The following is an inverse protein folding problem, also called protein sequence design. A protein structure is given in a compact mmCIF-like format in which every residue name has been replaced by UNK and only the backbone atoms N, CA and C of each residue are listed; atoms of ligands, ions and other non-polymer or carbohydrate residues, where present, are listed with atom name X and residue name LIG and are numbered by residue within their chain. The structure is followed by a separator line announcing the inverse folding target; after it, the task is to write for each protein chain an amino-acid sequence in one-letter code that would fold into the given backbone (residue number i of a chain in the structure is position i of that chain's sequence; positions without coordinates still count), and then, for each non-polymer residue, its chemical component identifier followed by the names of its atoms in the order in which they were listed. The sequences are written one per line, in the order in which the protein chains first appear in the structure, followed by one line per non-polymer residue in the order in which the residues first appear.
data_IF_469552246554
#
_entry.id   IF_469552246554
#
_cell.length_a   1.000
_cell.length_b   1.000
_cell.length_c   1.000
_cell.angle_alpha   90.00
_cell.angle_beta   90.00
_cell.angle_gamma   90.00
#
_symmetry.space_group_name_H-M   'P 1'
#
loop_
_entity.id
_entity.type
_entity.pdbx_description
1 polymer ?
#
# COMPACT_ATOMS: atom_id res chain seq x y z
N UNK A 1 22.97 50.08 2.83
CA UNK A 1 22.27 49.17 1.76
C UNK A 1 22.09 47.66 1.97
N UNK A 2 21.95 46.87 2.62
CA UNK A 2 22.09 45.71 3.30
C UNK A 2 21.38 44.57 2.55
N UNK A 3 21.73 44.24 1.17
CA UNK A 3 20.80 42.73 0.55
C UNK A 3 20.66 41.89 1.37
N UNK A 4 19.65 41.16 1.55
CA UNK A 4 19.61 40.11 2.36
C UNK A 4 19.52 39.37 1.36
N UNK A 5 20.63 38.53 0.83
CA UNK A 5 20.47 36.98 0.06
C UNK A 5 19.25 36.18 0.54
N UNK A 6 18.04 35.51 0.24
CA UNK A 6 17.41 34.57 0.91
C UNK A 6 17.40 33.55 0.20
N UNK A 7 18.48 33.01 0.32
CA UNK A 7 18.70 31.35 -0.01
C UNK A 7 17.48 30.53 0.03
N UNK A 8 16.60 30.77 -0.86
CA UNK A 8 15.38 29.67 -0.92
C UNK A 8 15.55 28.25 -1.35
N UNK A 9 15.14 27.46 -0.12
CA UNK A 9 15.41 26.36 -0.27
C UNK A 9 14.50 25.43 -0.95
N UNK A 10 14.81 25.14 -2.32
CA UNK A 10 14.59 24.41 -3.37
C UNK A 10 14.16 22.92 -2.29
N UNK A 11 12.74 22.45 -1.70
CA UNK A 11 12.90 21.20 -1.40
C UNK A 11 12.03 20.56 -2.90
N UNK A 12 13.07 20.02 -2.59
CA UNK A 12 12.56 19.19 -4.71
C UNK A 12 11.06 17.94 -4.17
N UNK A 13 10.47 18.43 -5.02
CA UNK A 13 9.63 17.43 -4.83
C UNK A 13 9.89 16.26 -5.24
N UNK A 14 9.70 15.41 -4.56
CA UNK A 14 10.19 13.62 -4.75
C UNK A 14 9.13 13.33 -5.19
N UNK A 15 9.29 13.31 -6.64
CA UNK A 15 7.96 12.05 -7.41
C UNK A 15 8.35 11.42 -6.93
N UNK A 16 7.35 11.24 -6.01
CA UNK A 16 6.43 9.93 -5.40
C UNK A 16 6.18 8.93 -6.77
N UNK A 17 7.04 7.90 -6.82
CA UNK A 17 6.78 6.55 -7.76
C UNK A 17 5.30 6.20 -7.07
N UNK A 18 4.26 6.49 -8.03
CA UNK A 18 2.96 6.22 -8.15
C UNK A 18 2.92 4.68 -6.80
N UNK A 19 1.56 4.68 -5.98
CA UNK A 19 1.90 3.59 -5.11
C UNK A 19 1.75 1.99 -5.99
N UNK A 20 2.93 1.45 -5.56
CA UNK A 20 2.96 0.05 -6.50
C UNK A 20 1.52 -0.80 -6.03
N UNK A 21 1.20 -1.46 -7.53
CA UNK A 21 0.17 -1.86 -7.99
C UNK A 21 0.24 -3.25 -7.04
N UNK A 22 -0.89 -3.63 -6.57
CA UNK A 22 -1.22 -4.97 -5.89
C UNK A 22 -2.84 -5.63 -6.69
N UNK A 23 -2.13 -6.93 -7.53
CA UNK A 23 -3.50 -7.24 -8.11
C UNK A 23 -4.21 -8.69 -6.59
N UNK A 24 -5.26 -8.68 -7.00
CA UNK A 24 -5.87 -9.38 -6.49
C UNK A 24 -6.52 -10.24 -7.46
N UNK A 25 -6.06 -11.65 -7.81
CA UNK A 25 -6.60 -12.24 -8.85
C UNK A 25 -6.23 -13.43 -8.93
N UNK A 26 -7.41 -14.72 -8.81
CA UNK A 26 -7.02 -15.96 -8.64
C UNK A 26 -7.05 -16.50 -7.57
N UNK A 27 -7.74 -15.51 -6.64
CA UNK A 27 -8.08 -15.66 -5.30
C UNK A 27 -5.94 -15.49 -4.70
N UNK A 28 -5.08 -15.00 -5.42
CA UNK A 28 -3.99 -14.35 -4.65
C UNK A 28 -4.05 -12.82 -4.58
N UNK A 29 -2.81 -12.36 -3.76
CA UNK A 29 -2.06 -11.01 -3.94
C UNK A 29 -1.20 -11.41 -4.93
N UNK A 30 -0.85 -10.36 -5.89
CA UNK A 30 0.23 -10.31 -6.92
C UNK A 30 1.01 -9.11 -6.94
N UNK A 31 2.15 -9.06 -6.63
CA UNK A 31 3.19 -9.66 -5.88
C UNK A 31 2.69 -10.48 -4.53
N UNK A 32 3.29 -11.91 -4.27
CA UNK A 32 2.46 -12.16 -2.97
C UNK A 32 3.77 -11.90 -2.25
N UNK A 33 4.82 -10.69 -2.25
CA UNK A 33 5.25 -10.30 -1.06
C UNK A 33 5.75 -8.97 -2.19
N UNK A 34 6.28 -7.48 -1.40
CA UNK A 34 7.22 -6.38 -2.02
C UNK A 34 7.89 -5.98 -0.50
N UNK A 35 8.66 -5.12 -0.84
CA UNK A 35 9.66 -4.55 -0.08
C UNK A 35 9.21 -3.18 -0.75
N UNK A 36 8.98 -1.74 0.42
CA UNK A 36 9.06 -0.51 0.74
C UNK A 36 9.36 0.63 1.40
N UNK A 37 9.85 1.56 1.37
CA UNK A 37 10.39 2.64 1.97
C UNK A 37 9.18 2.76 3.04
N UNK A 38 9.32 3.18 4.61
CA UNK A 38 8.29 4.37 5.19
C UNK A 38 7.84 5.24 4.61
N UNK A 39 6.37 5.14 4.93
CA UNK A 39 5.95 6.36 4.04
C UNK A 39 5.10 6.06 2.84
N UNK A 40 5.81 5.20 2.02
CA UNK A 40 5.35 4.75 0.59
C UNK A 40 4.04 4.11 0.79
N UNK A 41 3.42 3.90 -0.42
CA UNK A 41 1.67 3.47 -0.48
C UNK A 41 2.07 2.00 -1.42
N UNK A 42 0.69 1.09 -1.12
CA UNK A 42 0.78 -0.13 -1.69
C UNK A 42 -1.34 0.48 -2.61
N UNK A 43 -1.11 0.41 -3.92
CA UNK A 43 -2.48 0.36 -4.14
C UNK A 43 -3.13 -1.09 -4.90
N UNK A 44 -4.33 -1.59 -4.41
CA UNK A 44 -5.06 -2.72 -4.23
C UNK A 44 -5.68 -2.76 -5.32
N UNK A 45 -5.67 -3.61 -5.94
CA UNK A 45 -6.65 -3.62 -7.18
C UNK A 45 -7.51 -4.97 -7.16
N UNK A 46 -8.80 -4.97 -7.24
CA UNK A 46 -9.79 -6.47 -7.02
C UNK A 46 -9.79 -6.38 -8.85
N UNK A 47 -9.00 -7.51 -9.56
CA UNK A 47 -9.16 -8.05 -10.70
C UNK A 47 -9.34 -8.96 -11.09
N UNK A 48 -10.59 -9.76 -9.79
CA UNK A 48 -10.44 -11.17 -10.02
C UNK A 48 -12.06 -11.24 -10.65
N UNK A 49 -12.17 -10.89 -12.04
CA UNK A 49 -13.25 -10.76 -12.42
C UNK A 49 -14.70 -10.71 -12.02
N UNK A 50 -15.45 -11.47 -10.84
CA UNK A 50 -16.47 -11.73 -10.08
C UNK A 50 -16.53 -11.59 -8.61
N UNK A 51 -15.37 -11.90 -8.14
CA UNK A 51 -15.05 -12.06 -7.09
C UNK A 51 -14.63 -11.17 -6.17
N UNK A 52 -15.33 -10.80 -4.87
CA UNK A 52 -15.32 -9.79 -3.83
C UNK A 52 -13.99 -10.39 -3.08
N UNK A 53 -13.43 -9.28 -2.52
CA UNK A 53 -11.93 -9.65 -1.67
C UNK A 53 -12.31 -8.33 -0.40
N UNK A 54 -11.59 -8.84 0.56
CA UNK A 54 -11.43 -7.69 1.66
C UNK A 54 -10.28 -7.38 1.95
N UNK A 55 -9.74 -7.37 1.60
CA UNK A 55 -8.01 -6.89 2.30
C UNK A 55 -8.20 -6.04 3.81
N UNK A 56 -6.87 -6.93 4.33
CA UNK A 56 -6.98 -6.34 5.77
C UNK A 56 -5.39 -6.55 6.27
N UNK A 57 -5.18 -5.73 7.37
CA UNK A 57 -3.72 -5.92 8.65
C UNK A 57 -4.04 -5.46 9.53
N UNK A 58 -3.68 -6.22 10.49
CA UNK A 58 -4.22 -6.40 12.23
C UNK A 58 -2.49 -6.70 12.54
N UNK A 59 -1.66 -5.57 13.27
CA UNK A 59 -0.44 -5.89 13.89
C UNK A 59 -0.65 -4.16 15.00
N UNK A 60 -0.19 -4.70 16.10
CA UNK A 60 0.23 -3.71 17.27
C UNK A 60 0.74 -1.81 16.91
N UNK A 61 1.29 -2.17 15.56
CA UNK A 61 2.09 -1.09 14.98
C UNK A 61 1.27 -0.49 14.05
N UNK A 62 0.41 -1.08 13.38
CA UNK A 62 -0.11 -0.80 12.35
C UNK A 62 -1.29 -1.39 11.53
N UNK A 63 -2.40 -0.76 11.17
CA UNK A 63 -3.72 -1.60 11.09
C UNK A 63 -4.14 -1.16 9.66
N UNK A 64 -5.13 -1.77 8.94
CA UNK A 64 -6.10 -1.19 8.06
C UNK A 64 -7.32 -2.70 7.77
N UNK A 65 -8.49 -1.50 7.10
CA UNK A 65 -9.40 -2.85 6.96
C UNK A 65 -10.16 -2.20 5.54
N UNK A 66 -10.27 -2.50 4.29
CA UNK A 66 -10.53 -2.10 3.23
C UNK A 66 -12.21 -2.24 2.97
N UNK A 67 -12.91 -3.08 4.04
CA UNK A 67 -14.26 -3.78 3.74
C UNK A 67 -14.40 -4.26 2.53
N UNK A 68 -15.16 -4.88 2.49
CA UNK A 68 -15.96 -5.63 0.93
C UNK A 68 -15.16 -4.47 -0.06
N UNK A 69 -14.57 -5.32 -1.16
CA UNK A 69 -14.07 -5.12 -2.70
C UNK A 69 -14.77 -5.52 -3.70
N UNK A 70 -15.51 -4.55 -4.40
CA UNK A 70 -16.25 -5.24 -5.59
C UNK A 70 -14.88 -5.36 -6.48
N UNK A 71 -15.36 -6.59 -7.40
CA UNK A 71 -14.76 -6.56 -8.68
C UNK A 71 -14.29 -5.39 -9.46
N UNK A 72 -13.09 -4.85 -10.13
CA UNK A 72 -12.63 -3.64 -10.75
C UNK A 72 -12.33 -2.55 -9.27
N UNK A 73 -12.95 -2.27 -8.68
CA UNK A 73 -12.67 -1.44 -7.77
C UNK A 73 -11.05 -1.20 -6.73
N UNK A 74 -10.72 -0.22 -6.35
CA UNK A 74 -9.00 0.06 -5.77
C UNK A 74 -9.05 0.87 -4.74
N UNK A 75 -8.42 0.67 -3.88
CA UNK A 75 -7.94 1.50 -2.81
C UNK A 75 -6.32 1.49 -2.79
N UNK A 76 -5.95 1.94 -1.82
CA UNK A 76 -4.39 2.48 -1.62
C UNK A 76 -4.58 3.20 0.08
N UNK A 77 -3.09 2.15 0.63
CA UNK A 77 -2.78 2.39 1.91
C UNK A 77 -1.61 2.72 2.18
N UNK A 78 -0.79 3.86 2.62
CA UNK A 78 0.35 4.28 2.93
C UNK A 78 0.76 3.28 4.61
N UNK A 79 1.81 3.04 4.55
CA UNK A 79 2.67 2.28 5.08
C UNK A 79 3.86 3.24 6.14
N UNK A 80 3.38 4.35 7.54
CA UNK A 80 3.81 4.73 7.91
C UNK A 80 4.89 3.81 9.24
N UNK A 81 4.60 2.81 9.52
CA UNK A 81 6.14 2.10 10.08
C UNK A 81 6.58 1.62 9.72
N UNK A 82 8.16 1.56 9.61
CA UNK A 82 8.94 0.42 9.37
C UNK A 82 8.63 -1.11 9.99
N UNK A 83 8.84 -2.23 9.34
CA UNK A 83 8.58 -2.98 9.58
C UNK A 83 8.17 -4.17 9.03
N UNK A 84 7.51 -5.59 9.02
CA UNK A 84 7.44 -6.95 8.59
C UNK A 84 6.10 -7.11 8.94
N UNK A 85 5.08 -6.74 7.61
CA UNK A 85 3.56 -6.79 7.61
C UNK A 85 2.88 -8.09 6.65
N UNK A 86 1.80 -8.69 7.22
CA UNK A 86 1.11 -9.60 6.50
C UNK A 86 -0.53 -8.76 6.24
N UNK A 87 -0.49 -8.70 5.14
CA UNK A 87 -1.81 -8.29 4.73
C UNK A 87 -2.89 -9.45 4.03
N UNK A 88 -3.88 -9.34 4.68
CA UNK A 88 -4.68 -11.35 4.27
C UNK A 88 -6.07 -10.36 3.94
N UNK A 89 -6.72 -11.70 2.94
CA UNK A 89 -7.96 -11.57 2.98
C UNK A 89 -9.02 -12.01 3.70
N UNK A 90 -9.89 -11.27 4.34
CA UNK A 90 -10.89 -11.86 5.11
C UNK A 90 -11.83 -13.24 4.99
N UNK A 91 -12.19 -13.06 3.59
CA UNK A 91 -13.11 -14.26 2.95
C UNK A 91 -12.42 -15.36 1.71
N UNK A 92 -11.09 -14.83 1.65
CA UNK A 92 -10.33 -15.76 0.77
C UNK A 92 -8.60 -16.05 2.18
N UNK A 93 -9.33 -17.14 3.19
CA UNK A 93 -7.76 -17.19 4.42
C UNK A 93 -6.50 -17.62 4.03
N UNK A 94 -6.62 -18.18 2.25
CA UNK A 94 -5.30 -18.19 1.90
C UNK A 94 -4.22 -17.25 1.25
N UNK A 95 -5.57 -16.32 0.89
CA UNK A 95 -4.55 -14.91 -0.15
C UNK A 95 -3.70 -14.01 1.64
N UNK A 96 -2.79 -14.08 1.39
CA UNK A 96 -1.70 -13.42 1.97
C UNK A 96 -0.27 -12.55 0.98
N UNK A 97 -0.80 -10.91 1.24
CA UNK A 97 0.84 -10.61 0.93
C UNK A 97 2.00 -10.11 2.19
N UNK A 98 3.04 -10.65 1.72
CA UNK A 98 4.32 -10.18 2.65
C UNK A 98 4.61 -8.61 2.66
N UNK A 99 4.24 -7.43 3.27
CA UNK A 99 5.17 -6.17 2.79
C UNK A 99 6.18 -6.09 3.96
N UNK A 100 7.37 -5.82 3.30
CA UNK A 100 8.36 -5.02 3.92
C UNK A 100 8.75 -3.97 4.06
N UNK A 101 8.46 -3.15 5.42
CA UNK A 101 8.58 -1.70 5.22
C UNK A 101 10.20 -1.03 5.97
N UNK A 102 11.21 -0.86 5.14
CA UNK A 102 12.63 -0.29 5.54
C UNK A 102 12.24 0.75 6.02
#
# INVERSE_FOLDING_TARGET
MCIAIVSGLIAGSAWAAGPYAISQKNREFQPGQIAINRGEALRFVNDDGELLHHAYLASPTFQFDSGDQKPGSSFTVAFPTSGTFTVRCAIHPKMKLLVKVN
#
